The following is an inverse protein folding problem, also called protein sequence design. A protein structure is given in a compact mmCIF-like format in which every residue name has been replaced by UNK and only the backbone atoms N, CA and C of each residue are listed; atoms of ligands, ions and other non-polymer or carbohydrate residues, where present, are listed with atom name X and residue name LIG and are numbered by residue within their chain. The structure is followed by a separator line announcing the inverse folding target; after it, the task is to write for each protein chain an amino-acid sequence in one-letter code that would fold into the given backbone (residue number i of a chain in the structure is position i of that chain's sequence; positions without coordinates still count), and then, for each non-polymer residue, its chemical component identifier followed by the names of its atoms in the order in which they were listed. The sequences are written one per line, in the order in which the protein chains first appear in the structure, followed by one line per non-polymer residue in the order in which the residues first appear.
data_IF_200491471503
#
_entry.id   IF_200491471503
#
_cell.length_a   1.000
_cell.length_b   1.000
_cell.length_c   1.000
_cell.angle_alpha   90.00
_cell.angle_beta   90.00
_cell.angle_gamma   90.00
#
_symmetry.space_group_name_H-M   'P 1'
#
loop_
_entity.id
_entity.type
_entity.pdbx_description
1 polymer ?
#
# COMPACT_ATOMS: atom_id res chain seq x y z
N UNK A 1 -38.88 -22.96 11.83
CA UNK A 1 -38.38 -22.85 12.48
C UNK A 1 -36.75 -23.37 12.48
N UNK A 2 -36.40 -24.41 12.12
CA UNK A 2 -35.31 -24.77 12.03
C UNK A 2 -34.51 -24.53 11.21
N UNK A 3 -35.60 -23.73 9.94
CA UNK A 3 -34.69 -23.42 8.83
C UNK A 3 -33.61 -22.07 9.21
N UNK A 4 -33.99 -21.62 10.00
CA UNK A 4 -33.25 -20.62 10.31
C UNK A 4 -31.48 -20.96 10.33
N UNK A 5 -31.54 -22.08 10.56
CA UNK A 5 -30.33 -22.46 11.08
C UNK A 5 -29.48 -22.36 9.94
N UNK A 6 -30.09 -22.74 8.87
CA UNK A 6 -28.93 -22.88 7.72
C UNK A 6 -28.41 -22.14 7.38
N UNK A 7 -28.35 -20.81 7.31
CA UNK A 7 -28.29 -19.98 6.66
C UNK A 7 -27.03 -18.81 7.28
N UNK A 8 -26.72 -19.65 8.73
CA UNK A 8 -25.64 -19.12 9.35
C UNK A 8 -24.47 -19.44 8.76
N UNK A 9 -24.56 -20.03 8.47
CA UNK A 9 -22.86 -20.61 8.54
C UNK A 9 -22.58 -19.74 6.94
N UNK A 10 -22.98 -20.12 6.10
CA UNK A 10 -23.09 -19.32 4.97
C UNK A 10 -22.32 -17.97 5.02
N UNK A 11 -22.63 -18.03 6.23
CA UNK A 11 -21.64 -16.36 6.43
C UNK A 11 -20.33 -16.37 6.53
N UNK A 12 -20.10 -17.61 7.46
CA UNK A 12 -18.67 -17.58 7.79
C UNK A 12 -17.66 -18.00 6.49
N UNK A 13 -18.38 -18.52 5.70
CA UNK A 13 -17.38 -18.77 4.79
C UNK A 13 -16.41 -17.67 3.89
N UNK A 14 -18.11 -16.51 3.63
CA UNK A 14 -17.53 -15.20 2.65
C UNK A 14 -16.46 -14.32 3.68
N UNK A 15 -16.49 -14.90 5.14
CA UNK A 15 -15.77 -14.12 5.27
C UNK A 15 -13.97 -14.20 5.59
N UNK A 16 -13.71 -15.42 4.84
CA UNK A 16 -12.13 -15.77 4.77
C UNK A 16 -11.32 -14.32 3.98
N UNK A 17 -10.42 -14.40 4.51
CA UNK A 17 -9.39 -13.48 4.47
C UNK A 17 -8.16 -14.16 4.34
N UNK A 18 -7.37 -13.33 3.56
CA UNK A 18 -5.56 -13.81 3.92
C UNK A 18 -5.26 -13.27 4.35
N UNK A 19 -4.35 -14.06 5.11
CA UNK A 19 -3.65 -13.13 6.34
C UNK A 19 -2.52 -13.14 5.74
N UNK A 20 -2.02 -11.59 6.38
CA UNK A 20 -0.86 -11.10 5.68
C UNK A 20 0.49 -11.86 6.13
N UNK A 21 1.91 -11.85 5.37
CA UNK A 21 2.97 -12.65 5.75
C UNK A 21 4.23 -12.01 5.91
N UNK A 22 4.25 -12.13 7.28
CA UNK A 22 5.63 -11.70 7.56
C UNK A 22 7.45 -12.47 7.81
N UNK A 23 7.84 -11.63 7.12
CA UNK A 23 9.45 -12.03 7.49
C UNK A 23 10.42 -11.11 7.80
N UNK A 24 11.15 -12.14 8.71
CA UNK A 24 12.20 -11.30 9.49
C UNK A 24 13.38 -11.04 8.33
N UNK A 25 14.07 -9.65 8.30
CA UNK A 25 14.95 -9.50 7.88
C UNK A 25 16.15 -8.53 8.05
N UNK A 26 16.90 -9.34 9.09
CA UNK A 26 18.03 -8.33 9.91
C UNK A 26 16.81 -7.61 11.00
N UNK A 27 17.13 -6.31 11.33
CA UNK A 27 16.34 -5.78 12.11
C UNK A 27 14.77 -5.17 11.35
N UNK A 28 14.64 -6.14 10.39
CA UNK A 28 12.97 -5.27 10.29
C UNK A 28 12.42 -6.50 9.65
N UNK A 29 11.25 -6.15 9.77
CA UNK A 29 10.39 -7.36 9.73
C UNK A 29 9.56 -6.86 8.12
N UNK A 30 9.83 -7.64 7.37
CA UNK A 30 9.06 -7.24 5.65
C UNK A 30 7.44 -8.01 5.75
N UNK A 31 6.36 -7.19 5.82
CA UNK A 31 4.99 -7.37 5.94
C UNK A 31 4.70 -7.16 4.04
N UNK A 32 4.20 -8.25 3.70
CA UNK A 32 3.19 -8.55 2.58
C UNK A 32 1.62 -8.65 2.65
N UNK A 33 0.96 -8.03 2.55
CA UNK A 33 -1.16 -7.53 2.34
C UNK A 33 -1.32 -8.48 0.89
N UNK A 34 -2.01 -8.79 1.56
CA UNK A 34 -2.94 -9.35 -0.16
C UNK A 34 -4.56 -8.98 -0.07
N UNK A 35 -4.66 -8.71 -1.35
CA UNK A 35 -6.18 -8.96 -1.65
C UNK A 35 -7.06 -10.11 -1.48
N UNK A 36 -8.17 -10.05 -1.90
CA UNK A 36 -9.49 -11.24 -1.81
C UNK A 36 -8.50 -12.19 -2.97
N UNK A 37 -7.94 -12.19 -3.51
CA UNK A 37 -8.08 -13.22 -4.80
C UNK A 37 -6.30 -13.44 -4.52
N UNK A 38 -5.68 -12.94 -3.59
CA UNK A 38 -4.34 -13.57 -3.39
C UNK A 38 -3.18 -12.95 -4.35
N UNK A 39 -3.55 -11.54 -5.08
CA UNK A 39 -2.61 -10.99 -5.13
C UNK A 39 -1.70 -10.25 -4.22
N UNK A 40 -0.78 -9.49 -3.91
CA UNK A 40 -0.43 -8.44 -3.27
C UNK A 40 -0.93 -7.43 -3.08
N UNK A 41 -1.39 -6.86 -1.97
CA UNK A 41 -1.85 -5.14 -2.58
C UNK A 41 -1.40 -4.38 -1.54
N UNK A 42 0.05 -4.55 -0.89
CA UNK A 42 0.73 -3.40 -0.68
C UNK A 42 2.08 -4.01 0.17
N UNK A 43 3.30 -3.78 -0.09
CA UNK A 43 4.44 -4.46 0.84
C UNK A 43 5.07 -3.81 1.24
N UNK A 44 5.98 -3.72 2.38
CA UNK A 44 6.87 -2.79 3.00
C UNK A 44 7.59 -3.39 4.44
N UNK A 45 8.66 -2.81 4.77
CA UNK A 45 9.04 -3.37 6.13
C UNK A 45 8.96 -2.24 7.23
N UNK A 46 9.28 -3.02 8.32
CA UNK A 46 8.34 -2.40 9.52
C UNK A 46 10.17 -2.49 10.44
N UNK A 47 10.51 -1.28 11.42
CA UNK A 47 11.39 -1.39 12.36
C UNK A 47 11.08 -1.22 13.38
N UNK A 48 10.89 -1.90 14.73
CA UNK A 48 10.06 -1.76 15.90
C UNK A 48 9.21 -1.42 15.93
N UNK A 49 8.40 -2.36 14.70
CA UNK A 49 6.68 -1.77 14.99
C UNK A 49 6.43 -0.57 14.26
N UNK A 50 7.07 -0.05 13.56
CA UNK A 50 6.95 1.16 12.79
C UNK A 50 7.02 1.13 11.44
N UNK A 51 6.11 1.35 10.32
CA UNK A 51 6.44 1.54 9.28
C UNK A 51 8.26 2.21 8.81
N UNK A 52 8.67 1.45 7.95
CA UNK A 52 10.40 2.24 7.97
C UNK A 52 10.61 1.78 6.10
N UNK A 53 11.12 2.61 5.93
CA UNK A 53 11.46 1.86 4.35
C UNK A 53 10.50 2.30 3.07
N UNK A 54 10.94 1.60 2.13
CA UNK A 54 10.15 1.76 0.97
C UNK A 54 8.31 1.06 1.16
N UNK A 55 7.46 1.56 0.81
CA UNK A 55 6.31 0.74 0.69
C UNK A 55 5.40 0.73 -0.23
N UNK A 56 4.98 -0.43 -1.06
CA UNK A 56 4.52 -0.03 -2.31
C UNK A 56 3.42 -0.75 -2.62
N UNK A 57 2.21 0.10 -3.04
CA UNK A 57 0.50 -0.41 -3.35
C UNK A 57 0.68 -0.96 -4.84
N UNK A 58 0.03 -2.14 -5.09
CA UNK A 58 -0.62 -2.49 -6.61
C UNK A 58 -1.95 -2.87 -6.32
N UNK A 59 -2.78 -1.93 -7.42
CA UNK A 59 -3.71 -2.63 -8.19
C UNK A 59 -3.89 -4.13 -8.00
N UNK A 60 -5.20 -4.75 -8.37
CA UNK A 60 -5.19 -5.95 -8.83
C UNK A 60 -4.97 -6.29 -9.65
N UNK A 61 -4.39 -5.96 -10.61
CA UNK A 61 -3.85 -6.57 -12.20
C UNK A 61 -2.06 -6.68 -11.64
N UNK A 62 -1.98 -6.03 -10.63
CA UNK A 62 -0.49 -6.10 -10.23
C UNK A 62 0.46 -4.86 -10.40
N UNK A 63 0.01 -4.11 -11.03
CA UNK A 63 0.66 -2.26 -11.24
C UNK A 63 1.07 -1.99 -10.20
N UNK A 64 2.04 -1.24 -9.76
CA UNK A 64 2.13 -0.53 -8.94
C UNK A 64 1.31 0.80 -8.99
N UNK A 65 0.51 1.56 -7.97
CA UNK A 65 0.25 2.63 -7.99
C UNK A 65 0.02 3.46 -7.19
N UNK A 66 1.55 3.18 -6.19
CA UNK A 66 1.90 4.09 -5.01
C UNK A 66 3.05 3.23 -4.68
N UNK A 67 3.98 4.24 -4.18
CA UNK A 67 5.21 4.15 -3.82
C UNK A 67 5.60 5.13 -2.43
N UNK A 68 5.93 4.62 -1.13
CA UNK A 68 6.04 5.59 0.05
C UNK A 68 7.35 5.47 0.57
N UNK A 69 7.51 6.39 1.19
CA UNK A 69 8.89 6.29 1.78
C UNK A 69 8.84 6.64 3.57
N UNK A 70 8.55 6.12 4.30
CA UNK A 70 8.91 6.08 5.85
C UNK A 70 10.26 5.83 6.41
N UNK A 71 9.98 6.50 7.62
CA UNK A 71 11.54 6.47 8.77
C UNK A 71 11.07 7.03 9.84
N UNK A 72 10.86 5.93 10.47
CA UNK A 72 10.41 5.72 12.42
C UNK A 72 8.90 5.82 12.20
N UNK A 73 7.86 5.47 11.32
CA UNK A 73 6.78 5.93 11.11
C UNK A 73 6.40 6.87 10.68
N UNK A 74 7.51 8.11 10.36
CA UNK A 74 7.24 9.09 9.65
C UNK A 74 7.24 9.44 7.91
N UNK A 75 6.33 10.15 7.39
CA UNK A 75 6.57 10.27 5.68
C UNK A 75 7.62 10.95 5.79
N UNK A 76 8.25 10.56 4.63
CA UNK A 76 9.85 11.05 4.54
C UNK A 76 10.10 10.80 3.06
N UNK A 77 11.06 11.64 2.08
CA UNK A 77 11.48 11.12 0.99
C UNK A 77 10.16 11.90 -0.12
N UNK A 78 10.28 10.81 -1.64
CA UNK A 78 9.34 11.27 -2.29
C UNK A 78 8.47 9.86 -2.40
N UNK A 79 7.26 10.35 -2.92
CA UNK A 79 6.18 9.58 -2.72
C UNK A 79 5.62 9.39 -3.97
N UNK A 80 5.29 8.62 -4.60
CA UNK A 80 4.66 8.47 -5.70
C UNK A 80 3.40 7.65 -5.88
N UNK A 81 2.56 8.20 -7.12
CA UNK A 81 0.82 8.20 -7.17
C UNK A 81 0.81 7.90 -8.82
N UNK A 82 0.51 6.56 -8.92
CA UNK A 82 -0.02 6.56 -10.77
C UNK A 82 -1.42 6.60 -10.62
N UNK A 83 -2.08 6.82 -11.73
CA UNK A 83 -2.86 6.44 -12.24
C UNK A 83 -3.02 6.64 -14.01
N UNK A 84 -4.37 6.36 -14.41
CA UNK A 84 -4.05 6.10 -15.71
C UNK A 84 -3.84 7.07 -16.99
N UNK A 85 -3.41 7.97 -16.93
CA UNK A 85 -3.16 9.50 -17.35
C UNK A 85 -2.30 10.48 -16.29
N UNK A 86 -1.93 10.16 -15.40
CA UNK A 86 -0.61 10.84 -14.35
C UNK A 86 0.06 10.15 -13.84
N UNK A 87 1.08 11.06 -13.36
CA UNK A 87 2.06 10.59 -12.17
C UNK A 87 2.09 11.97 -11.24
N UNK A 88 1.80 11.70 -9.91
CA UNK A 88 2.21 12.76 -8.60
C UNK A 88 3.13 12.06 -8.12
N UNK A 89 4.30 12.83 -7.82
CA UNK A 89 5.29 12.86 -7.17
C UNK A 89 5.20 13.98 -5.69
N UNK A 90 5.01 13.63 -4.38
CA UNK A 90 5.20 14.13 -3.33
C UNK A 90 6.24 14.45 -2.65
N UNK A 91 7.14 15.28 -2.17
CA UNK A 91 8.16 15.16 -1.08
C UNK A 91 7.52 15.82 -0.09
N UNK A 92 8.10 14.64 1.33
CA UNK A 92 7.67 15.11 2.35
C UNK A 92 8.98 15.25 3.32
N UNK A 93 8.83 16.31 3.92
CA UNK A 93 9.77 16.31 5.35
C UNK A 93 9.04 15.71 6.65
N UNK A 94 9.49 15.06 7.63
CA UNK A 94 8.67 14.64 8.76
C UNK A 94 7.03 14.97 9.11
N UNK A 95 6.46 14.21 8.04
CA UNK A 95 5.11 14.37 7.59
C UNK A 95 4.62 15.28 7.11
N UNK A 96 5.30 16.30 6.74
CA UNK A 96 4.93 17.64 5.78
C UNK A 96 5.15 17.09 4.51
N UNK A 97 4.24 18.03 3.80
CA UNK A 97 4.50 18.11 2.30
C UNK A 97 5.33 19.26 2.04
N UNK A 98 6.59 18.85 0.98
CA UNK A 98 7.56 20.00 1.09
C UNK A 98 6.88 20.59 -0.34
N UNK A 99 6.38 19.53 -1.17
CA UNK A 99 6.31 19.96 -2.89
C UNK A 99 5.51 18.16 -3.49
N UNK A 100 4.80 19.08 -4.34
CA UNK A 100 3.81 18.50 -5.15
C UNK A 100 4.42 18.68 -6.61
N UNK A 101 4.20 17.56 -7.32
CA UNK A 101 4.74 17.94 -8.78
C UNK A 101 4.23 16.64 -9.79
N UNK A 102 3.78 17.25 -10.86
CA UNK A 102 2.47 16.43 -11.59
C UNK A 102 2.81 16.36 -12.89
N UNK A 103 3.14 14.97 -13.66
CA UNK A 103 3.77 14.85 -15.00
C UNK A 103 2.42 14.50 -15.35
N UNK A 104 2.54 14.10 -16.77
CA UNK A 104 1.07 13.47 -17.65
C UNK A 104 1.78 12.25 -18.16
N UNK A 105 1.37 11.65 -18.61
CA UNK A 105 1.56 10.02 -18.66
C UNK A 105 2.92 9.99 -20.01
N UNK A 106 3.30 11.25 -20.76
CA UNK A 106 4.54 11.00 -21.15
C UNK A 106 5.95 11.57 -20.73
N UNK A 107 5.79 11.54 -19.29
CA UNK A 107 6.25 12.23 -18.81
C UNK A 107 6.93 13.74 -18.70
N UNK A 108 5.85 14.57 -19.69
CA UNK A 108 5.76 16.05 -19.26
C UNK A 108 5.04 16.79 -18.06
N UNK A 109 6.12 17.82 -17.37
CA UNK A 109 5.67 18.38 -16.05
C UNK A 109 4.58 18.93 -16.65
N UNK A 110 3.65 18.91 -15.45
CA UNK A 110 2.57 19.63 -15.56
C UNK A 110 2.09 20.73 -14.43
N UNK A 111 2.39 20.36 -13.22
CA UNK A 111 2.37 21.27 -12.39
C UNK A 111 3.09 21.12 -11.31
N UNK A 112 3.84 21.97 -10.61
CA UNK A 112 4.67 21.49 -9.69
C UNK A 112 3.92 22.69 -8.62
N UNK A 113 3.81 21.85 -6.85
CA UNK A 113 3.49 22.97 -5.99
C UNK A 113 4.68 23.42 -4.37
#
# INVERSE_FOLDING_TARGET
MLVVVAFLFSVTLSAQEIKPDFEKQGNLIKGTFYNQDGSVSQEGTYKDGKLHGTWISYDQDGKKVAMANYEDGKKTGKWFFWSSNQLMEVDYTNNIIAEVTKYDYNGTLVTRN
#
